data_IF_727899533833
#
_entry.id   IF_727899533833
#
_cell.length_a   1.000
_cell.length_b   1.000
_cell.length_c   1.000
_cell.angle_alpha   90.00
_cell.angle_beta   90.00
_cell.angle_gamma   90.00
#
_symmetry.space_group_name_H-M   'P 1'
#
loop_
_entity.id
_entity.type
_entity.pdbx_description
1 polymer ?
#
# COMPACT_ATOMS: atom_id res chain seq x y z
N UNK A 1 -10.04 15.81 -0.73
CA UNK A 1 -11.60 15.52 -0.64
C UNK A 1 -11.78 14.99 -1.85
N UNK A 2 -13.06 13.77 -1.94
CA UNK A 2 -13.80 13.49 -2.67
C UNK A 2 -14.82 14.08 -3.12
N UNK A 3 -15.93 14.20 -4.36
CA UNK A 3 -17.26 15.12 -4.03
C UNK A 3 -17.02 16.29 -4.35
N UNK A 4 -16.41 17.09 -4.86
CA UNK A 4 -16.04 18.74 -4.99
C UNK A 4 -15.68 19.26 -3.56
N UNK A 5 -15.12 18.12 -2.30
CA UNK A 5 -15.03 18.95 -1.20
C UNK A 5 -15.95 18.21 -0.30
N UNK A 6 -16.87 18.00 -0.53
CA UNK A 6 -18.39 17.73 0.50
C UNK A 6 -18.00 16.11 1.38
N UNK A 7 -16.79 15.58 0.89
CA UNK A 7 -16.76 14.03 1.31
C UNK A 7 -14.85 14.22 1.58
N UNK A 8 -14.66 13.99 3.09
CA UNK A 8 -13.25 13.60 3.50
C UNK A 8 -13.66 12.19 4.25
N UNK A 9 -12.74 11.36 3.77
CA UNK A 9 -12.56 10.03 4.69
C UNK A 9 -11.47 9.80 4.57
N UNK A 10 -11.40 8.71 5.69
CA UNK A 10 -10.23 7.83 6.21
C UNK A 10 -10.74 6.48 6.37
N UNK A 11 -9.36 5.43 5.79
CA UNK A 11 -9.69 3.76 6.05
C UNK A 11 -8.69 3.20 5.38
N UNK A 12 -8.78 1.76 5.39
CA UNK A 12 -7.85 0.86 4.98
C UNK A 12 -6.81 0.46 6.18
N UNK A 13 -6.90 1.09 7.69
CA UNK A 13 -6.19 0.92 8.15
C UNK A 13 -6.35 -0.52 9.38
N UNK A 14 -5.96 -1.55 8.60
CA UNK A 14 -5.74 -3.23 9.05
C UNK A 14 -4.40 -3.22 9.93
N UNK A 15 -5.13 -4.11 11.26
CA UNK A 15 -4.07 -4.51 12.30
C UNK A 15 -3.85 -3.76 13.39
N UNK A 16 -3.50 -2.10 13.11
CA UNK A 16 -3.44 -1.09 13.85
C UNK A 16 -4.45 -0.25 14.30
N UNK A 17 -5.77 -0.64 14.15
CA UNK A 17 -7.05 0.10 13.76
C UNK A 17 -7.18 1.68 14.77
N UNK A 18 -6.80 1.58 15.58
CA UNK A 18 -7.17 2.84 16.76
C UNK A 18 -6.36 3.64 16.41
N UNK A 19 -4.99 3.52 16.72
CA UNK A 19 -4.51 4.92 16.44
C UNK A 19 -4.12 4.88 14.96
N UNK A 20 -4.08 4.30 14.08
CA UNK A 20 -4.14 4.74 12.92
C UNK A 20 -5.44 5.87 12.04
N UNK A 21 -6.49 5.26 12.87
CA UNK A 21 -7.94 5.50 12.55
C UNK A 21 -7.93 7.39 13.07
N UNK A 22 -7.67 7.18 13.87
CA UNK A 22 -7.71 8.65 15.13
C UNK A 22 -6.77 9.29 14.60
N UNK A 23 -5.34 8.66 14.28
CA UNK A 23 -4.59 9.92 13.26
C UNK A 23 -4.67 10.07 11.54
N UNK A 24 -5.47 8.99 11.15
CA UNK A 24 -5.95 9.60 9.71
C UNK A 24 -7.31 10.59 10.05
N UNK A 25 -8.12 10.42 11.15
CA UNK A 25 -9.17 11.77 10.96
C UNK A 25 -8.87 12.58 11.57
N UNK A 26 -7.55 13.10 12.14
CA UNK A 26 -6.80 14.30 12.15
C UNK A 26 -6.72 15.44 10.72
N UNK A 27 -5.77 14.23 10.42
CA UNK A 27 -5.40 15.05 8.94
C UNK A 27 -6.02 15.14 8.31
N UNK A 28 -7.49 14.42 7.90
CA UNK A 28 -8.78 14.41 7.30
C UNK A 28 -9.50 15.64 7.44
N UNK A 29 -9.34 16.14 9.29
CA UNK A 29 -9.99 17.36 9.64
C UNK A 29 -8.55 18.50 9.39
N UNK A 30 -7.67 18.26 9.33
CA UNK A 30 -7.34 19.41 9.20
C UNK A 30 -6.75 19.78 7.78
N UNK A 31 -6.97 18.85 6.81
CA UNK A 31 -7.12 19.18 5.39
C UNK A 31 -8.42 19.01 4.53
N UNK A 32 -9.66 19.24 5.14
CA UNK A 32 -11.06 20.00 5.43
C UNK A 32 -10.88 21.44 5.91
N UNK A 33 -10.52 21.56 7.02
CA UNK A 33 -10.19 23.09 7.68
C UNK A 33 -9.14 24.00 6.88
N UNK A 34 -8.48 23.39 5.94
CA UNK A 34 -7.42 24.01 5.12
C UNK A 34 -6.41 24.25 6.14
N UNK A 35 -5.94 23.57 7.30
CA UNK A 35 -5.21 24.26 8.60
C UNK A 35 -3.63 23.23 7.78
N UNK A 36 -2.81 24.28 7.93
CA UNK A 36 -1.25 23.55 8.18
C UNK A 36 -0.85 23.00 9.49
N UNK A 37 -1.11 21.78 9.96
CA UNK A 37 -0.28 21.28 10.58
C UNK A 37 0.99 20.04 10.57
N UNK A 38 1.92 19.83 11.68
CA UNK A 38 2.72 18.68 11.65
C UNK A 38 1.88 17.61 10.98
N UNK A 39 1.35 17.24 10.78
CA UNK A 39 0.44 15.96 10.41
C UNK A 39 0.17 15.98 9.14
N UNK A 40 -0.25 17.59 8.72
CA UNK A 40 -0.45 17.53 7.08
C UNK A 40 0.86 17.65 6.05
N UNK A 41 2.26 18.36 6.92
CA UNK A 41 3.64 18.35 6.25
C UNK A 41 3.99 16.90 6.31
N UNK A 42 3.60 15.64 7.20
CA UNK A 42 4.01 14.70 6.37
C UNK A 42 4.03 13.72 5.16
N UNK A 43 5.56 13.19 4.67
CA UNK A 43 5.54 12.67 2.97
C UNK A 43 4.18 11.77 3.00
N UNK A 44 4.14 10.97 4.26
CA UNK A 44 2.73 9.92 3.85
C UNK A 44 1.64 10.56 3.61
N UNK A 45 1.08 11.92 3.90
CA UNK A 45 0.17 12.49 3.37
C UNK A 45 0.38 13.41 2.22
N UNK A 46 1.26 13.86 1.48
CA UNK A 46 1.60 15.12 1.08
C UNK A 46 1.97 13.95 -0.74
N UNK A 47 2.29 12.91 -0.51
CA UNK A 47 3.09 11.69 -1.28
C UNK A 47 1.93 10.74 -1.72
N UNK A 48 1.48 10.46 -3.28
CA UNK A 48 0.97 9.83 -3.48
C UNK A 48 1.30 8.15 -3.85
N UNK A 49 1.18 7.57 -3.11
CA UNK A 49 1.93 5.72 -3.44
C UNK A 49 2.48 5.35 -4.22
N UNK A 50 2.96 5.10 -5.26
CA UNK A 50 3.13 4.39 -6.50
C UNK A 50 1.92 3.67 -7.26
N UNK A 51 1.72 4.11 -8.76
CA UNK A 51 0.30 3.70 -8.85
C UNK A 51 0.97 1.87 -9.23
N UNK A 52 0.06 1.19 -8.45
CA UNK A 52 -0.13 -0.47 -9.73
C UNK A 52 -0.13 -0.37 -11.34
N UNK A 53 0.81 -1.10 -11.62
CA UNK A 53 0.90 -0.88 -13.20
C UNK A 53 -0.67 -1.10 -13.66
N UNK A 54 -1.28 -1.01 -15.13
CA UNK A 54 -2.22 -0.94 -15.25
C UNK A 54 -2.22 -2.71 -15.91
N UNK A 55 -3.67 -2.93 -15.71
CA UNK A 55 -3.92 -4.06 -16.68
C UNK A 55 -3.57 -4.28 -17.84
N UNK A 56 -3.84 -5.27 -18.70
CA UNK A 56 -3.60 -6.74 -18.45
C UNK A 56 -1.90 -7.17 -17.02
N UNK A 57 -1.05 -6.27 -17.15
CA UNK A 57 0.20 -6.35 -16.58
C UNK A 57 0.37 -6.81 -15.63
N UNK A 58 -0.77 -5.73 -14.71
CA UNK A 58 -1.13 -6.02 -13.19
C UNK A 58 -1.23 -7.87 -12.88
N UNK A 59 -2.07 -7.82 -13.83
CA UNK A 59 -2.80 -10.16 -13.73
C UNK A 59 -1.81 -10.18 -13.85
N UNK A 60 -0.72 -10.23 -15.16
CA UNK A 60 0.09 -11.12 -15.41
C UNK A 60 1.07 -11.36 -14.40
N UNK A 61 1.52 -10.08 -14.17
CA UNK A 61 2.37 -10.39 -12.47
C UNK A 61 1.95 -10.79 -11.15
N UNK A 62 0.76 -10.83 -11.22
CA UNK A 62 -0.22 -11.53 -9.86
C UNK A 62 -0.17 -12.93 -10.61
N UNK A 63 -0.03 -13.54 -11.30
CA UNK A 63 -0.18 -14.65 -11.90
C UNK A 63 0.82 -15.31 -11.64
N UNK A 64 1.87 -14.40 -12.21
CA UNK A 64 3.37 -14.85 -12.37
C UNK A 64 4.05 -15.49 -10.65
N UNK A 65 3.81 -14.59 -9.61
CA UNK A 65 4.43 -14.47 -8.79
C UNK A 65 3.12 -15.57 -7.76
N UNK A 66 2.26 -15.77 -7.88
CA UNK A 66 1.38 -16.58 -7.60
C UNK A 66 1.51 -18.38 -7.99
N UNK A 67 1.75 -18.85 -8.84
CA UNK A 67 2.48 -19.87 -9.21
C UNK A 67 4.22 -19.84 -8.74
N UNK A 68 4.54 -18.85 -8.69
CA UNK A 68 5.82 -19.00 -8.64
C UNK A 68 5.93 -19.48 -6.54
N UNK A 69 5.52 -18.46 -5.69
CA UNK A 69 4.86 -19.07 -4.17
C UNK A 69 4.59 -20.57 -4.60
N UNK A 70 3.75 -20.78 -4.89
CA UNK A 70 3.04 -22.45 -5.18
C UNK A 70 4.33 -22.97 -5.77
N UNK A 71 4.79 -23.24 -6.24
CA UNK A 71 6.16 -23.56 -6.74
C UNK A 71 7.10 -23.78 -5.29
N UNK A 72 7.71 -22.63 -4.80
CA UNK A 72 8.55 -22.66 -4.01
C UNK A 72 8.13 -23.41 -2.43
N UNK A 73 6.45 -23.23 -2.17
CA UNK A 73 6.01 -23.91 -1.33
C UNK A 73 6.30 -25.68 -1.71
N UNK A 74 5.91 -26.26 -2.93
CA UNK A 74 5.97 -27.86 -3.32
C UNK A 74 7.22 -28.01 -2.74
N UNK A 75 8.10 -27.24 -2.80
CA UNK A 75 9.45 -27.47 -2.86
C UNK A 75 10.76 -27.06 -1.29
N UNK A 76 9.66 -27.32 -0.02
CA UNK A 76 9.91 -27.02 1.06
C UNK A 76 10.31 -25.59 0.99
N UNK A 77 9.99 -24.56 0.82
CA UNK A 77 10.46 -22.82 0.52
C UNK A 77 11.19 -22.69 0.22
N UNK A 78 12.07 -23.30 -1.07
CA UNK A 78 13.32 -23.37 -2.07
C UNK A 78 12.81 -21.85 -3.31
N UNK A 79 12.75 -21.15 -2.54
CA UNK A 79 12.51 -19.86 -3.64
C UNK A 79 13.27 -19.81 -5.28
N UNK A 80 12.64 -19.86 -5.75
CA UNK A 80 13.11 -20.01 -7.27
C UNK A 80 13.11 -18.54 -7.81
N UNK A 81 13.76 -18.13 -9.16
CA UNK A 81 14.38 -17.17 -9.60
C UNK A 81 13.50 -15.57 -9.97
N UNK A 82 12.39 -15.96 -9.81
CA UNK A 82 11.29 -14.85 -10.06
C UNK A 82 11.54 -14.80 -8.57
N UNK A 83 11.15 -15.45 -7.52
CA UNK A 83 11.13 -14.57 -6.88
C UNK A 83 12.14 -13.80 -5.55
N UNK A 84 13.29 -14.65 -6.22
CA UNK A 84 14.80 -13.83 -5.47
C UNK A 84 14.87 -12.45 -6.24
N UNK A 85 14.56 -12.83 -7.82
CA UNK A 85 14.48 -10.88 -8.30
C UNK A 85 13.39 -10.00 -7.59
N UNK A 86 12.47 -10.62 -7.39
CA UNK A 86 11.43 -9.44 -6.76
C UNK A 86 11.98 -9.20 -4.90
N UNK A 87 12.75 -10.35 -4.47
CA UNK A 87 13.18 -9.62 -3.65
C UNK A 87 14.41 -8.53 -3.32
N UNK A 88 14.93 -8.73 -4.46
CA UNK A 88 16.11 -7.43 -4.90
C UNK A 88 15.69 -6.25 -5.22
N UNK A 89 14.46 -6.66 -5.76
CA UNK A 89 13.60 -5.10 -5.86
C UNK A 89 13.02 -4.68 -4.75
N UNK A 90 13.37 -5.25 -3.48
CA UNK A 90 12.13 -5.02 -2.14
C UNK A 90 10.32 -5.29 -2.30
N UNK A 91 10.49 -5.97 -2.77
CA UNK A 91 9.07 -6.91 -3.42
C UNK A 91 8.85 -7.83 -2.50
N UNK A 92 10.13 -8.51 -1.87
CA UNK A 92 9.88 -9.65 -1.29
C UNK A 92 9.23 -9.61 0.15
N UNK A 93 8.87 -10.91 0.44
CA UNK A 93 8.55 -10.91 2.22
C UNK A 93 9.43 -11.03 2.68
N UNK A 94 9.94 -10.18 3.27
CA UNK A 94 10.77 -9.60 4.53
C UNK A 94 9.87 -9.26 5.75
N UNK A 95 9.70 -10.63 6.18
CA UNK A 95 8.47 -10.24 8.30
C UNK A 95 10.38 -9.99 9.44
#
# INVERSE_FOLDING_TARGET
TTHGGDLSWVGGYTGLGVGAARFGARVALDLVDGATSEHTELEMVREQPMAFPPEPFRYAGIQMTRRAIARSDAREGRRGLWLRLLDRFGVGFDS
#
